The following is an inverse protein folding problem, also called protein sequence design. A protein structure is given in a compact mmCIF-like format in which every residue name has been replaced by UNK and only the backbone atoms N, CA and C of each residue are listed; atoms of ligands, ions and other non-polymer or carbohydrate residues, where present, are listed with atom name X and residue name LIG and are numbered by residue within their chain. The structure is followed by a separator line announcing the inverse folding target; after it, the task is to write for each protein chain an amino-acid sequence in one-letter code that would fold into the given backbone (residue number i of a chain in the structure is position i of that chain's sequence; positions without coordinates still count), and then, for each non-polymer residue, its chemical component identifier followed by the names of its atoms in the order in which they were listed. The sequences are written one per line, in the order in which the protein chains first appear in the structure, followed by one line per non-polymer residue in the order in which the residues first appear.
data_IF_571362051967
#
_entry.id   IF_571362051967
#
_cell.length_a   1.000
_cell.length_b   1.000
_cell.length_c   1.000
_cell.angle_alpha   90.00
_cell.angle_beta   90.00
_cell.angle_gamma   90.00
#
_symmetry.space_group_name_H-M   'P 1'
#
loop_
_entity.id
_entity.type
_entity.pdbx_description
1 polymer ?
2 non-polymer ?
3 water ?
#
# COMPACT_ATOMS: atom_id res chain seq x y z
N UNK A 19 12.69 -8.34 16.92
CA UNK A 19 11.80 -7.76 17.98
C UNK A 19 10.33 -8.05 17.67
N UNK A 20 9.46 -7.25 18.26
CA UNK A 20 8.18 -6.87 17.68
C UNK A 20 8.24 -5.33 17.82
N UNK A 21 8.98 -4.73 16.88
CA UNK A 21 9.34 -3.29 16.87
C UNK A 21 8.18 -2.27 17.11
N UNK A 22 8.51 -1.13 17.74
CA UNK A 22 7.59 0.00 17.88
C UNK A 22 6.96 0.36 16.53
N UNK A 23 5.69 0.75 16.57
CA UNK A 23 5.00 1.15 15.36
C UNK A 23 5.52 2.50 14.86
N UNK A 24 5.55 2.59 13.54
CA UNK A 24 5.94 3.74 12.78
C UNK A 24 4.73 4.32 12.07
N UNK A 25 4.80 5.58 11.73
CA UNK A 25 3.65 6.21 11.20
C UNK A 25 3.37 5.99 9.73
N UNK A 26 4.37 5.61 8.91
CA UNK A 26 4.21 5.49 7.49
C UNK A 26 4.63 4.07 7.12
N UNK A 27 4.12 3.62 5.98
CA UNK A 27 4.59 2.31 5.54
C UNK A 27 6.06 2.33 5.20
N UNK A 28 6.67 1.14 5.24
CA UNK A 28 8.12 1.14 5.09
C UNK A 28 8.61 1.55 3.71
N UNK A 29 9.78 2.25 3.69
CA UNK A 29 10.35 2.59 2.41
C UNK A 29 11.14 1.43 1.81
N UNK A 30 11.27 1.47 0.49
CA UNK A 30 12.05 0.49 -0.27
C UNK A 30 13.52 0.85 -0.20
N UNK A 31 14.35 -0.16 -0.24
CA UNK A 31 15.79 0.05 -0.39
C UNK A 31 16.13 0.68 -1.72
N UNK A 32 15.26 0.60 -2.72
CA UNK A 32 15.58 0.97 -4.07
C UNK A 32 14.68 2.08 -4.62
N UNK A 33 15.21 2.86 -5.56
CA UNK A 33 14.37 3.68 -6.37
C UNK A 33 13.31 2.88 -7.08
N UNK A 34 12.15 3.48 -7.37
CA UNK A 34 11.12 2.78 -8.14
C UNK A 34 11.47 2.64 -9.61
N UNK A 35 10.71 1.80 -10.30
CA UNK A 35 10.65 1.78 -11.74
C UNK A 35 9.34 2.46 -12.13
N UNK A 36 9.33 2.97 -13.38
CA UNK A 36 8.16 3.51 -13.99
C UNK A 36 7.65 2.50 -15.04
N UNK A 37 6.33 2.31 -15.09
CA UNK A 37 5.71 1.40 -16.06
C UNK A 37 5.02 2.24 -17.11
N UNK A 38 5.67 2.37 -18.28
CA UNK A 38 5.15 3.14 -19.42
C UNK A 38 4.25 2.24 -20.28
N UNK A 39 3.96 2.65 -21.47
CA UNK A 39 2.96 1.91 -22.32
C UNK A 39 1.60 1.47 -21.63
N UNK A 40 0.85 0.54 -22.24
CA UNK A 40 -0.51 0.20 -21.77
C UNK A 40 -0.63 -0.97 -20.74
N UNK A 41 0.24 -1.94 -20.93
CA UNK A 41 0.16 -3.24 -20.26
C UNK A 41 0.25 -3.17 -18.74
N UNK A 42 -0.40 -4.11 -18.11
CA UNK A 42 -0.34 -4.28 -16.65
C UNK A 42 1.09 -4.56 -16.19
N UNK A 43 1.42 -3.98 -15.03
CA UNK A 43 2.69 -4.32 -14.40
C UNK A 43 2.94 -5.81 -14.26
N UNK A 44 1.89 -6.57 -13.83
CA UNK A 44 2.10 -7.99 -13.73
C UNK A 44 2.51 -8.74 -15.02
N UNK A 45 2.18 -8.11 -16.12
CA UNK A 45 2.50 -8.64 -17.45
C UNK A 45 3.92 -8.31 -17.88
N UNK A 46 4.40 -7.13 -17.53
CA UNK A 46 5.64 -6.67 -18.02
C UNK A 46 6.84 -6.94 -17.18
N UNK A 47 6.66 -7.12 -15.86
CA UNK A 47 7.77 -7.30 -15.01
C UNK A 47 8.20 -8.76 -15.04
N UNK A 48 9.43 -9.07 -15.50
CA UNK A 48 9.88 -10.49 -15.60
C UNK A 48 9.86 -11.19 -14.24
N UNK A 49 9.68 -12.55 -14.29
CA UNK A 49 9.60 -13.40 -13.14
C UNK A 49 10.73 -13.23 -12.21
N UNK A 50 11.95 -12.86 -12.71
CA UNK A 50 13.13 -12.87 -11.96
C UNK A 50 13.77 -11.47 -11.86
N UNK A 51 12.93 -10.43 -11.87
CA UNK A 51 13.43 -9.02 -11.82
C UNK A 51 13.62 -8.67 -10.37
N UNK A 52 14.74 -9.13 -9.78
CA UNK A 52 15.15 -8.86 -8.42
C UNK A 52 16.38 -7.93 -8.42
N UNK A 53 16.32 -6.76 -7.77
CA UNK A 53 17.55 -5.92 -7.70
C UNK A 53 18.65 -6.66 -7.10
N UNK A 54 19.87 -6.35 -7.57
CA UNK A 54 21.10 -6.98 -7.06
C UNK A 54 21.74 -6.21 -5.90
N UNK A 55 22.33 -6.92 -4.95
CA UNK A 55 23.35 -6.39 -3.99
C UNK A 55 23.05 -6.46 -2.50
N UNK A 56 21.96 -7.16 -2.09
CA UNK A 56 21.71 -7.41 -0.67
C UNK A 56 21.28 -8.85 -0.52
N UNK A 57 21.67 -9.38 0.59
CA UNK A 57 21.18 -10.72 1.00
C UNK A 57 21.98 -11.83 0.45
N UNK A 58 21.69 -12.98 0.98
CA UNK A 58 22.29 -14.19 0.44
C UNK A 58 21.50 -14.80 -0.72
N UNK A 59 21.97 -15.88 -1.31
CA UNK A 59 21.35 -16.40 -2.49
C UNK A 59 19.88 -16.80 -2.21
N UNK A 60 19.60 -17.27 -1.02
CA UNK A 60 18.26 -17.69 -0.77
C UNK A 60 17.29 -16.53 -0.56
N UNK A 61 17.79 -15.31 -0.44
CA UNK A 61 16.99 -14.11 -0.16
C UNK A 61 16.68 -13.30 -1.41
N UNK A 62 17.00 -13.77 -2.61
CA UNK A 62 16.80 -12.97 -3.83
C UNK A 62 15.38 -13.22 -4.35
N UNK A 63 14.41 -12.67 -3.58
CA UNK A 63 12.99 -12.97 -3.76
C UNK A 63 12.18 -11.81 -3.09
N UNK A 64 11.06 -11.47 -3.71
CA UNK A 64 10.21 -10.46 -3.11
C UNK A 64 9.15 -10.07 -4.07
N UNK A 65 8.76 -8.78 -3.95
CA UNK A 65 7.67 -8.26 -4.79
C UNK A 65 7.88 -6.81 -5.17
N UNK A 66 7.23 -6.45 -6.28
CA UNK A 66 7.05 -5.05 -6.71
C UNK A 66 5.65 -4.63 -6.38
N UNK A 67 5.53 -3.52 -5.68
CA UNK A 67 4.22 -2.99 -5.23
C UNK A 67 3.84 -1.78 -6.15
N UNK A 68 2.73 -1.88 -6.77
CA UNK A 68 2.26 -0.83 -7.67
C UNK A 68 1.71 0.36 -6.92
N UNK A 69 2.13 1.53 -7.35
CA UNK A 69 1.64 2.87 -6.90
C UNK A 69 0.90 3.49 -8.11
N UNK A 70 -0.40 3.65 -8.03
CA UNK A 70 -1.18 4.36 -9.07
C UNK A 70 -0.88 5.84 -8.88
N UNK A 71 -0.76 6.61 -9.99
CA UNK A 71 -0.32 8.00 -9.98
C UNK A 71 -1.27 8.85 -10.90
N UNK A 72 -1.76 9.95 -10.39
CA UNK A 72 -2.62 10.85 -11.19
C UNK A 72 -2.57 12.16 -10.57
N UNK A 73 -2.54 13.21 -11.40
CA UNK A 73 -2.63 14.54 -10.89
C UNK A 73 -3.68 15.37 -11.63
N UNK A 74 -4.02 16.49 -11.00
CA UNK A 74 -4.87 17.49 -11.62
C UNK A 74 -3.98 18.51 -12.33
N UNK A 75 -4.34 18.80 -13.58
CA UNK A 75 -3.82 19.94 -14.35
C UNK A 75 -5.09 20.59 -15.04
N UNK A 76 -5.50 21.79 -14.56
CA UNK A 76 -6.84 22.38 -14.79
C UNK A 76 -7.97 21.69 -13.99
N UNK A 79 -7.80 15.98 -14.51
CA UNK A 79 -7.13 14.79 -13.95
C UNK A 79 -6.39 14.01 -15.00
N UNK A 80 -5.08 13.91 -14.80
CA UNK A 80 -4.21 13.29 -15.72
C UNK A 80 -3.68 12.00 -15.01
N UNK A 81 -4.01 10.88 -15.57
CA UNK A 81 -3.47 9.61 -15.10
C UNK A 81 -2.01 9.49 -15.61
N UNK A 82 -1.11 9.17 -14.71
CA UNK A 82 0.31 9.08 -15.00
C UNK A 82 0.73 7.57 -15.02
N UNK A 83 1.87 7.23 -15.64
CA UNK A 83 2.38 5.90 -15.54
C UNK A 83 2.57 5.53 -14.07
N UNK A 84 2.18 4.28 -13.76
CA UNK A 84 2.38 3.86 -12.38
C UNK A 84 3.83 3.67 -12.04
N UNK A 85 4.17 3.77 -10.76
CA UNK A 85 5.45 3.39 -10.28
C UNK A 85 5.34 2.04 -9.55
N UNK A 86 6.46 1.32 -9.53
CA UNK A 86 6.57 0.09 -8.74
C UNK A 86 7.77 0.18 -7.82
N UNK A 87 7.61 -0.28 -6.59
CA UNK A 87 8.72 -0.30 -5.62
C UNK A 87 8.98 -1.73 -5.15
N UNK A 88 10.27 -2.08 -5.02
CA UNK A 88 10.60 -3.47 -4.70
C UNK A 88 10.82 -3.62 -3.21
N UNK A 89 10.34 -4.74 -2.69
CA UNK A 89 10.56 -5.14 -1.32
C UNK A 89 10.87 -6.63 -1.28
N UNK A 90 11.83 -7.00 -0.44
CA UNK A 90 12.14 -8.41 -0.21
C UNK A 90 10.99 -9.11 0.46
N UNK A 91 10.92 -10.39 0.24
CA UNK A 91 9.88 -11.22 0.84
C UNK A 91 9.92 -11.09 2.37
N UNK A 92 8.74 -10.87 2.96
CA UNK A 92 8.65 -10.67 4.42
C UNK A 92 9.05 -9.35 4.91
N UNK A 93 9.12 -8.34 4.00
CA UNK A 93 9.40 -6.96 4.34
C UNK A 93 8.41 -6.10 3.61
N UNK A 94 8.46 -4.79 3.92
CA UNK A 94 7.63 -3.81 3.18
C UNK A 94 6.20 -3.76 3.62
N UNK A 95 5.37 -3.05 2.86
CA UNK A 95 3.92 -2.89 3.17
C UNK A 95 3.20 -4.16 3.17
N UNK A 96 3.66 -5.20 2.46
CA UNK A 96 3.04 -6.54 2.38
C UNK A 96 3.93 -7.58 3.01
N UNK A 97 4.50 -7.25 4.19
CA UNK A 97 5.38 -8.17 4.88
C UNK A 97 4.69 -9.45 5.32
N UNK A 98 3.37 -9.43 5.39
CA UNK A 98 2.48 -10.47 5.84
C UNK A 98 2.17 -11.51 4.79
N UNK A 99 2.38 -11.13 3.52
CA UNK A 99 2.07 -12.03 2.42
C UNK A 99 3.13 -13.10 2.22
N UNK A 100 2.63 -14.33 2.01
CA UNK A 100 3.46 -15.44 1.57
C UNK A 100 3.80 -15.25 0.11
N UNK A 101 4.87 -15.90 -0.34
CA UNK A 101 5.28 -15.73 -1.72
C UNK A 101 4.19 -16.05 -2.66
N UNK A 102 3.79 -15.21 -3.52
CA UNK A 102 2.80 -15.35 -4.54
C UNK A 102 1.36 -15.36 -4.06
N UNK A 103 1.16 -15.03 -2.80
CA UNK A 103 -0.21 -14.75 -2.32
C UNK A 103 -0.82 -13.65 -3.10
N UNK A 104 -2.04 -13.86 -3.60
CA UNK A 104 -2.58 -12.94 -4.56
C UNK A 104 -3.03 -11.66 -3.93
N UNK A 105 -2.59 -10.52 -4.44
CA UNK A 105 -3.01 -9.23 -4.02
C UNK A 105 -2.91 -8.26 -5.18
N UNK A 106 -3.98 -7.57 -5.57
CA UNK A 106 -3.90 -6.81 -6.76
C UNK A 106 -2.89 -5.68 -6.59
N UNK A 107 -2.03 -5.47 -7.57
CA UNK A 107 -0.98 -4.49 -7.51
C UNK A 107 0.30 -5.02 -6.95
N UNK A 108 0.36 -6.29 -6.57
CA UNK A 108 1.58 -6.90 -6.03
C UNK A 108 2.09 -7.89 -7.07
N UNK A 109 3.34 -7.69 -7.51
CA UNK A 109 3.89 -8.48 -8.58
C UNK A 109 5.09 -9.23 -8.05
N UNK A 110 5.13 -10.59 -8.09
CA UNK A 110 6.13 -11.38 -7.43
C UNK A 110 7.35 -11.72 -8.29
N UNK A 111 8.49 -11.73 -7.66
CA UNK A 111 9.76 -11.99 -8.38
C UNK A 111 10.64 -12.83 -7.55
N UNK A 112 11.45 -13.70 -8.22
CA UNK A 112 12.46 -14.51 -7.54
C UNK A 112 13.51 -14.95 -8.54
N UNK A 113 14.73 -15.02 -8.07
CA UNK A 113 15.77 -15.61 -8.86
C UNK A 113 16.00 -17.08 -8.50
N UNK A 114 16.63 -17.83 -9.44
CA UNK A 114 17.03 -19.19 -9.21
C UNK A 114 17.87 -19.29 -7.96
N UNK A 115 17.57 -20.24 -7.10
CA UNK A 115 18.25 -20.43 -5.82
C UNK A 115 17.59 -19.79 -4.63
N UNK A 116 16.62 -18.90 -4.87
CA UNK A 116 15.94 -18.29 -3.76
C UNK A 116 15.12 -19.34 -2.96
N UNK A 117 14.84 -19.07 -1.72
CA UNK A 117 13.90 -19.86 -0.97
C UNK A 117 12.68 -19.03 -0.61
N UNK A 118 11.57 -19.70 -0.58
CA UNK A 118 10.24 -19.05 -0.41
C UNK A 118 9.97 -18.84 1.10
N UNK A 119 10.86 -18.21 1.83
CA UNK A 119 10.70 -17.86 3.19
C UNK A 119 11.05 -16.40 3.42
N UNK A 120 10.54 -15.83 4.49
CA UNK A 120 10.76 -14.44 4.80
C UNK A 120 12.26 -14.22 4.91
N UNK A 121 12.72 -13.13 4.32
CA UNK A 121 14.13 -12.76 4.38
C UNK A 121 14.46 -11.99 5.68
N UNK A 122 15.77 -11.80 5.88
CA UNK A 122 16.31 -11.18 7.10
C UNK A 122 16.58 -9.70 6.95
N UNK A 123 16.20 -9.12 5.80
CA UNK A 123 16.69 -7.84 5.33
C UNK A 123 16.00 -6.64 5.86
N UNK A 124 14.81 -6.77 6.41
CA UNK A 124 14.09 -5.62 6.89
C UNK A 124 13.78 -4.63 5.81
N UNK A 125 13.68 -3.37 6.29
CA UNK A 125 13.36 -2.24 5.49
C UNK A 125 14.42 -1.13 5.55
N UNK A 126 14.38 -0.27 4.54
CA UNK A 126 15.32 0.85 4.51
C UNK A 126 14.96 1.83 5.64
N UNK A 127 16.03 2.39 6.24
CA UNK A 127 15.80 3.53 7.14
C UNK A 127 15.38 4.75 6.34
N UNK A 128 14.44 5.52 6.89
CA UNK A 128 13.87 6.59 6.15
C UNK A 128 14.89 7.62 5.67
N UNK A 129 15.88 7.90 6.52
CA UNK A 129 16.92 8.86 6.16
C UNK A 129 18.05 8.31 5.33
N UNK A 130 18.04 7.02 5.00
CA UNK A 130 19.04 6.44 4.04
C UNK A 130 18.51 6.67 2.64
N UNK A 131 19.36 7.05 1.72
CA UNK A 131 18.87 7.30 0.38
C UNK A 131 18.62 5.93 -0.36
N UNK A 132 17.54 5.86 -1.12
CA UNK A 132 17.32 4.68 -1.96
C UNK A 132 18.41 4.45 -2.99
N UNK A 133 18.69 3.24 -3.29
CA UNK A 133 19.67 2.91 -4.33
C UNK A 133 19.03 2.75 -5.66
N UNK A 134 19.74 3.05 -6.76
CA UNK A 134 19.28 2.75 -8.05
C UNK A 134 19.38 1.21 -8.20
N UNK A 135 18.26 0.55 -8.60
CA UNK A 135 18.32 -0.92 -8.75
C UNK A 135 19.01 -1.38 -10.01
N UNK A 136 19.89 -2.33 -9.89
CA UNK A 136 20.57 -2.93 -11.05
C UNK A 136 20.13 -4.40 -11.14
N UNK A 137 20.15 -4.90 -12.36
CA UNK A 137 19.60 -6.22 -12.71
C UNK A 137 20.57 -7.07 -13.51
N UNK A 138 20.34 -8.34 -13.45
CA UNK A 138 21.04 -9.39 -14.26
C UNK A 138 20.46 -9.63 -15.64
N UNK A 139 19.34 -9.03 -15.93
CA UNK A 139 18.59 -9.12 -17.13
C UNK A 139 18.33 -7.71 -17.67
N UNK A 140 18.05 -7.59 -18.95
CA UNK A 140 17.62 -6.34 -19.58
C UNK A 140 16.26 -5.96 -19.01
N UNK A 141 16.02 -4.69 -18.83
CA UNK A 141 14.65 -4.22 -18.60
C UNK A 141 13.86 -4.30 -19.82
N UNK A 142 12.65 -4.83 -19.78
CA UNK A 142 11.74 -4.70 -20.90
C UNK A 142 11.46 -3.26 -21.28
N UNK A 143 10.97 -3.07 -22.54
CA UNK A 143 10.81 -1.69 -23.04
C UNK A 143 9.88 -0.84 -22.20
N UNK A 144 8.92 -1.46 -21.51
CA UNK A 144 7.92 -0.71 -20.72
C UNK A 144 8.38 -0.29 -19.34
N UNK A 145 9.55 -0.69 -18.93
CA UNK A 145 10.09 -0.40 -17.62
C UNK A 145 11.35 0.53 -17.70
N UNK A 146 11.38 1.53 -16.83
CA UNK A 146 12.58 2.38 -16.70
C UNK A 146 12.82 2.78 -15.29
N UNK A 147 14.06 3.01 -14.94
CA UNK A 147 14.35 3.43 -13.60
C UNK A 147 14.00 4.90 -13.44
N UNK A 148 13.44 5.24 -12.32
CA UNK A 148 13.23 6.61 -11.91
C UNK A 148 14.58 7.04 -11.26
N UNK A 149 15.24 8.03 -11.83
CA UNK A 149 16.52 8.49 -11.31
C UNK A 149 16.32 9.56 -10.22
N UNK A 150 17.22 9.51 -9.22
CA UNK A 150 17.68 10.67 -8.40
C UNK A 150 16.92 10.87 -7.10
N UNK B 20 -11.29 -16.82 -5.88
CA UNK B 20 -10.24 -16.76 -6.95
C UNK B 20 -10.75 -15.95 -8.18
N UNK B 21 -10.96 -14.65 -7.94
CA UNK B 21 -11.26 -13.68 -9.00
C UNK B 21 -10.07 -13.54 -9.99
N UNK B 22 -10.28 -12.77 -11.07
CA UNK B 22 -9.19 -12.45 -11.99
C UNK B 22 -8.30 -11.34 -11.38
N UNK B 23 -6.99 -11.44 -11.59
CA UNK B 23 -6.09 -10.37 -11.10
C UNK B 23 -6.26 -9.07 -11.90
N UNK B 24 -6.19 -7.97 -11.16
CA UNK B 24 -6.26 -6.59 -11.65
C UNK B 24 -4.91 -5.87 -11.58
N UNK B 25 -4.74 -4.85 -12.35
CA UNK B 25 -3.43 -4.26 -12.42
C UNK B 25 -3.02 -3.34 -11.27
N UNK B 26 -3.99 -2.75 -10.56
CA UNK B 26 -3.72 -1.78 -9.56
C UNK B 26 -4.39 -2.26 -8.25
N UNK B 27 -3.84 -1.77 -7.12
CA UNK B 27 -4.51 -2.11 -5.88
C UNK B 27 -5.92 -1.55 -5.83
N UNK B 28 -6.76 -2.18 -4.99
CA UNK B 28 -8.15 -1.78 -5.04
C UNK B 28 -8.41 -0.37 -4.54
N UNK B 29 -9.44 0.26 -5.16
CA UNK B 29 -9.83 1.59 -4.69
C UNK B 29 -10.76 1.52 -3.48
N UNK B 30 -10.73 2.58 -2.71
CA UNK B 30 -11.62 2.76 -1.57
C UNK B 30 -12.99 3.16 -2.03
N UNK B 31 -14.00 2.77 -1.28
CA UNK B 31 -15.36 3.30 -1.47
C UNK B 31 -15.45 4.76 -1.15
N UNK B 32 -14.51 5.30 -0.38
CA UNK B 32 -14.61 6.66 0.14
C UNK B 32 -13.48 7.55 -0.29
N UNK B 33 -13.74 8.86 -0.37
CA UNK B 33 -12.71 9.87 -0.41
C UNK B 33 -11.75 9.70 0.75
N UNK B 34 -10.50 10.06 0.60
CA UNK B 34 -9.53 10.04 1.71
C UNK B 34 -9.78 11.17 2.68
N UNK B 35 -9.14 11.03 3.86
CA UNK B 35 -8.91 12.12 4.78
C UNK B 35 -7.49 12.57 4.64
N UNK B 36 -7.28 13.84 4.99
CA UNK B 36 -5.96 14.43 5.10
C UNK B 36 -5.54 14.53 6.56
N UNK B 37 -4.30 14.22 6.87
CA UNK B 37 -3.79 14.28 8.25
C UNK B 37 -2.84 15.47 8.30
N UNK B 38 -3.39 16.59 8.83
CA UNK B 38 -2.63 17.86 8.95
C UNK B 38 -1.73 17.93 10.17
N UNK B 39 -0.67 17.12 10.22
CA UNK B 39 0.58 17.44 10.94
C UNK B 39 1.28 16.15 11.02
N UNK B 40 2.15 15.89 11.96
CA UNK B 40 2.78 16.45 13.19
C UNK B 40 2.68 15.24 14.13
N UNK B 41 1.47 14.78 14.26
CA UNK B 41 1.23 13.57 15.01
C UNK B 41 0.95 12.46 13.99
N UNK B 42 1.33 11.29 14.39
CA UNK B 42 1.08 10.07 13.61
C UNK B 42 -0.40 9.85 13.36
N UNK B 43 -0.71 9.37 12.15
CA UNK B 43 -2.09 8.94 11.90
C UNK B 43 -2.63 7.97 12.95
N UNK B 44 -1.82 6.99 13.38
CA UNK B 44 -2.29 6.10 14.40
C UNK B 44 -2.71 6.71 15.72
N UNK B 45 -2.17 7.90 15.96
CA UNK B 45 -2.47 8.71 17.16
C UNK B 45 -3.76 9.46 17.03
N UNK B 46 -4.02 10.01 15.86
CA UNK B 46 -5.08 10.91 15.77
C UNK B 46 -6.39 10.34 15.27
N UNK B 47 -6.39 9.16 14.61
CA UNK B 47 -7.59 8.62 14.12
C UNK B 47 -8.29 7.85 15.25
N UNK B 48 -9.50 8.24 15.65
CA UNK B 48 -10.20 7.54 16.76
C UNK B 48 -10.44 6.06 16.46
N UNK B 49 -10.54 5.27 17.57
CA UNK B 49 -10.74 3.84 17.51
C UNK B 49 -11.91 3.44 16.69
N UNK B 50 -12.97 4.30 16.60
CA UNK B 50 -14.21 3.94 16.00
C UNK B 50 -14.56 4.84 14.79
N UNK B 51 -13.51 5.31 14.09
CA UNK B 51 -13.72 6.20 12.92
C UNK B 51 -14.01 5.34 11.72
N UNK B 52 -15.24 4.84 11.58
CA UNK B 52 -15.70 4.03 10.51
C UNK B 52 -16.72 4.82 9.70
N UNK B 53 -16.49 5.02 8.39
CA UNK B 53 -17.55 5.70 7.58
C UNK B 53 -18.84 4.98 7.65
N UNK B 54 -19.93 5.76 7.58
CA UNK B 54 -21.30 5.26 7.64
C UNK B 54 -21.88 4.93 6.25
N UNK B 55 -22.67 3.88 6.14
CA UNK B 55 -23.61 3.69 5.01
C UNK B 55 -23.49 2.42 4.18
N UNK B 56 -22.60 1.46 4.58
CA UNK B 56 -22.53 0.18 3.93
C UNK B 56 -22.41 -0.91 4.98
N UNK B 57 -22.98 -2.03 4.64
CA UNK B 57 -22.82 -3.26 5.46
C UNK B 57 -23.78 -3.34 6.61
N UNK B 58 -23.75 -4.50 7.21
CA UNK B 58 -24.52 -4.68 8.42
C UNK B 58 -23.77 -4.32 9.68
N UNK B 59 -24.39 -4.40 10.85
CA UNK B 59 -23.75 -3.93 12.03
C UNK B 59 -22.42 -4.66 12.32
N UNK B 60 -22.36 -5.93 11.98
CA UNK B 60 -21.15 -6.63 12.27
C UNK B 60 -20.00 -6.29 11.34
N UNK B 61 -20.29 -5.54 10.28
CA UNK B 61 -19.27 -5.18 9.22
C UNK B 61 -18.73 -3.79 9.41
N UNK B 62 -19.02 -3.08 10.49
CA UNK B 62 -18.54 -1.68 10.67
C UNK B 62 -17.14 -1.74 11.33
N UNK B 63 -16.16 -2.19 10.50
CA UNK B 63 -14.82 -2.51 10.95
C UNK B 63 -13.87 -2.48 9.74
N UNK B 64 -12.65 -2.00 9.95
CA UNK B 64 -11.71 -1.99 8.88
C UNK B 64 -10.48 -1.26 9.28
N UNK B 65 -9.84 -0.64 8.27
CA UNK B 65 -8.60 0.10 8.50
C UNK B 65 -8.49 1.34 7.60
N UNK B 66 -7.67 2.27 8.04
CA UNK B 66 -7.20 3.42 7.23
C UNK B 66 -5.78 3.11 6.84
N UNK B 67 -5.53 3.24 5.52
CA UNK B 67 -4.21 2.96 4.98
C UNK B 67 -3.51 4.34 4.68
N UNK B 68 -2.37 4.54 5.26
CA UNK B 68 -1.60 5.76 5.01
C UNK B 68 -0.93 5.79 3.70
N UNK B 69 -1.05 6.93 3.04
CA UNK B 69 -0.37 7.29 1.75
C UNK B 69 0.57 8.48 2.08
N UNK B 70 1.86 8.25 2.07
CA UNK B 70 2.87 9.31 2.23
C UNK B 70 2.86 10.11 0.94
N UNK B 71 2.98 11.45 1.02
CA UNK B 71 2.83 12.37 -0.09
C UNK B 71 3.96 13.43 -0.12
N UNK B 72 4.60 13.60 -1.27
CA UNK B 72 5.66 14.64 -1.42
C UNK B 72 5.60 15.13 -2.83
N UNK B 73 6.16 16.30 -3.08
CA UNK B 73 6.25 16.72 -4.45
C UNK B 73 7.53 17.54 -4.57
N UNK B 74 8.01 17.62 -5.82
CA UNK B 74 9.00 18.61 -6.25
C UNK B 74 8.36 19.93 -6.66
N UNK B 75 8.84 21.03 -6.05
CA UNK B 75 8.60 22.42 -6.54
C UNK B 75 9.98 23.14 -6.51
N UNK B 76 10.53 23.48 -7.69
CA UNK B 76 11.96 23.84 -7.83
C UNK B 76 12.85 22.61 -7.50
N UNK B 79 12.13 18.90 -2.92
CA UNK B 79 11.19 17.94 -2.31
C UNK B 79 10.42 18.57 -1.17
N UNK B 80 9.11 18.71 -1.36
CA UNK B 80 8.23 19.23 -0.35
C UNK B 80 7.37 18.01 0.23
N UNK B 81 7.53 17.74 1.50
CA UNK B 81 6.69 16.72 2.15
C UNK B 81 5.31 17.33 2.42
N UNK B 82 4.28 16.60 2.04
CA UNK B 82 2.91 17.01 2.15
C UNK B 82 2.21 16.21 3.26
N UNK B 83 1.08 16.73 3.83
CA UNK B 83 0.30 15.95 4.76
C UNK B 83 -0.04 14.63 4.07
N UNK B 84 0.05 13.57 4.88
CA UNK B 84 -0.39 12.29 4.32
C UNK B 84 -1.91 12.19 4.13
N UNK B 85 -2.35 11.31 3.23
CA UNK B 85 -3.71 10.92 3.10
C UNK B 85 -3.89 9.53 3.68
N UNK B 86 -5.11 9.32 4.15
CA UNK B 86 -5.56 7.99 4.58
C UNK B 86 -6.80 7.57 3.84
N UNK B 87 -6.88 6.31 3.44
CA UNK B 87 -8.03 5.76 2.75
C UNK B 87 -8.62 4.58 3.51
N UNK B 88 -9.94 4.52 3.60
CA UNK B 88 -10.59 3.50 4.43
C UNK B 88 -10.95 2.29 3.62
N UNK B 89 -10.76 1.10 4.19
CA UNK B 89 -11.16 -0.15 3.63
C UNK B 89 -11.77 -1.01 4.70
N UNK B 90 -12.88 -1.68 4.37
CA UNK B 90 -13.46 -2.67 5.28
C UNK B 90 -12.53 -3.84 5.54
N UNK B 91 -12.67 -4.43 6.70
CA UNK B 91 -11.88 -5.62 7.03
C UNK B 91 -12.06 -6.72 5.96
N UNK B 92 -10.91 -7.27 5.55
CA UNK B 92 -10.90 -8.30 4.49
C UNK B 92 -11.09 -7.81 3.10
N UNK B 93 -10.88 -6.50 2.89
CA UNK B 93 -10.89 -5.86 1.58
C UNK B 93 -9.71 -4.94 1.45
N UNK B 94 -9.51 -4.39 0.23
CA UNK B 94 -8.47 -3.37 0.06
C UNK B 94 -7.09 -3.97 -0.15
N UNK B 95 -6.08 -3.12 -0.13
CA UNK B 95 -4.66 -3.55 -0.32
C UNK B 95 -4.19 -4.46 0.72
N UNK B 96 -4.78 -4.42 1.95
CA UNK B 96 -4.43 -5.29 3.06
C UNK B 96 -5.57 -6.24 3.40
N UNK B 97 -6.18 -6.84 2.38
CA UNK B 97 -7.27 -7.77 2.55
C UNK B 97 -6.87 -9.00 3.38
N UNK B 98 -5.59 -9.32 3.40
CA UNK B 98 -4.99 -10.44 4.03
C UNK B 98 -4.79 -10.34 5.51
N UNK B 99 -4.80 -9.10 6.01
CA UNK B 99 -4.55 -8.83 7.42
C UNK B 99 -5.76 -9.10 8.27
N UNK B 100 -5.52 -9.77 9.37
CA UNK B 100 -6.54 -9.91 10.43
C UNK B 100 -6.65 -8.63 11.18
N UNK B 101 -7.77 -8.46 11.85
CA UNK B 101 -8.00 -7.22 12.57
C UNK B 101 -6.93 -6.91 13.50
N UNK B 102 -6.29 -5.81 13.43
CA UNK B 102 -5.24 -5.29 14.25
C UNK B 102 -3.89 -5.95 14.11
N UNK B 103 -3.76 -6.78 13.07
CA UNK B 103 -2.42 -7.27 12.71
C UNK B 103 -1.53 -6.10 12.42
N UNK B 104 -0.35 -6.05 13.00
CA UNK B 104 0.48 -4.86 12.92
C UNK B 104 1.10 -4.67 11.58
N UNK B 105 0.92 -3.51 10.94
CA UNK B 105 1.57 -3.13 9.72
C UNK B 105 1.75 -1.63 9.70
N UNK B 106 2.97 -1.12 9.55
CA UNK B 106 3.14 0.30 9.66
C UNK B 106 2.36 0.98 8.59
N UNK B 107 1.65 2.05 8.96
CA UNK B 107 0.77 2.82 8.06
C UNK B 107 -0.64 2.31 8.00
N UNK B 108 -0.94 1.27 8.75
CA UNK B 108 -2.29 0.71 8.78
C UNK B 108 -2.88 1.00 10.16
N UNK B 109 -4.01 1.72 10.15
CA UNK B 109 -4.65 2.19 11.37
C UNK B 109 -6.01 1.54 11.49
N UNK B 110 -6.30 0.76 12.56
CA UNK B 110 -7.48 -0.01 12.69
C UNK B 110 -8.64 0.66 13.37
N UNK B 111 -9.82 0.38 12.87
CA UNK B 111 -11.04 1.05 13.44
C UNK B 111 -12.14 0.03 13.47
N UNK B 112 -13.06 0.21 14.48
CA UNK B 112 -14.25 -0.60 14.60
C UNK B 112 -15.27 0.10 15.45
N UNK B 113 -16.52 -0.06 15.08
CA UNK B 113 -17.57 0.40 15.97
C UNK B 113 -18.06 -0.74 16.86
N UNK B 114 -18.79 -0.33 17.93
CA UNK B 114 -19.46 -1.25 18.83
C UNK B 114 -20.43 -2.10 18.04
N UNK B 115 -20.40 -3.39 18.27
CA UNK B 115 -21.21 -4.36 17.55
C UNK B 115 -20.55 -5.04 16.37
N UNK B 116 -19.41 -4.52 15.92
CA UNK B 116 -18.73 -5.15 14.83
C UNK B 116 -18.22 -6.55 15.20
N UNK B 117 -17.99 -7.40 14.26
CA UNK B 117 -17.29 -8.64 14.51
C UNK B 117 -15.99 -8.65 13.75
N UNK B 118 -15.01 -9.27 14.34
CA UNK B 118 -13.63 -9.30 13.81
C UNK B 118 -13.43 -10.39 12.76
N UNK B 119 -14.28 -10.38 11.74
CA UNK B 119 -14.19 -11.28 10.62
C UNK B 119 -14.27 -10.49 9.32
N UNK B 120 -13.75 -11.06 8.25
CA UNK B 120 -13.75 -10.43 6.95
C UNK B 120 -15.16 -10.10 6.56
N UNK B 121 -15.34 -8.90 6.06
CA UNK B 121 -16.68 -8.43 5.61
C UNK B 121 -16.96 -8.92 4.18
N UNK B 122 -18.21 -8.69 3.79
CA UNK B 122 -18.72 -9.15 2.45
C UNK B 122 -18.68 -8.11 1.42
N UNK B 123 -18.09 -6.96 1.71
CA UNK B 123 -18.31 -5.73 0.98
C UNK B 123 -17.46 -5.55 -0.24
N UNK B 124 -16.37 -6.28 -0.38
CA UNK B 124 -15.52 -6.11 -1.52
C UNK B 124 -14.90 -4.75 -1.58
N UNK B 125 -14.59 -4.35 -2.83
CA UNK B 125 -13.97 -3.11 -3.16
C UNK B 125 -14.79 -2.27 -4.13
N UNK B 126 -14.46 -0.99 -4.17
CA UNK B 126 -15.16 -0.11 -5.14
C UNK B 126 -14.73 -0.46 -6.56
N UNK B 127 -15.71 -0.42 -7.46
CA UNK B 127 -15.38 -0.46 -8.88
C UNK B 127 -14.67 0.80 -9.28
N UNK B 128 -13.64 0.67 -10.12
CA UNK B 128 -12.80 1.80 -10.46
C UNK B 128 -13.55 2.99 -11.04
N UNK B 129 -14.56 2.70 -11.89
CA UNK B 129 -15.34 3.78 -12.49
C UNK B 129 -16.52 4.31 -11.66
N UNK B 130 -16.72 3.77 -10.45
CA UNK B 130 -17.70 4.16 -9.37
C UNK B 130 -17.01 5.43 -8.76
N UNK B 131 -17.68 6.56 -8.57
CA UNK B 131 -17.03 7.66 -7.87
C UNK B 131 -16.97 7.32 -6.33
N UNK B 132 -15.86 7.68 -5.70
CA UNK B 132 -15.81 7.57 -4.23
C UNK B 132 -16.84 8.45 -3.52
N UNK B 133 -17.30 8.01 -2.39
CA UNK B 133 -18.25 8.80 -1.60
C UNK B 133 -17.52 9.62 -0.55
N UNK B 134 -18.05 10.78 -0.15
CA UNK B 134 -17.54 11.53 0.95
C UNK B 134 -17.90 10.75 2.22
N UNK B 135 -16.89 10.44 3.08
CA UNK B 135 -17.21 9.68 4.30
C UNK B 135 -17.87 10.49 5.35
N UNK B 136 -18.95 10.00 5.92
CA UNK B 136 -19.60 10.66 7.06
C UNK B 136 -19.47 9.75 8.28
N UNK B 137 -19.43 10.39 9.44
CA UNK B 137 -19.14 9.77 10.72
C UNK B 137 -20.18 10.04 11.81
N UNK B 138 -20.18 9.22 12.80
CA UNK B 138 -21.02 9.37 14.05
C UNK B 138 -20.34 10.18 15.10
N UNK B 139 -19.09 10.53 14.95
CA UNK B 139 -18.32 11.29 15.85
C UNK B 139 -17.74 12.51 15.09
N UNK B 140 -17.34 13.52 15.82
CA UNK B 140 -16.56 14.65 15.32
C UNK B 140 -15.22 14.14 14.78
N UNK B 141 -14.76 14.74 13.70
CA UNK B 141 -13.36 14.59 13.33
C UNK B 141 -12.49 15.33 14.26
N UNK B 142 -11.41 14.76 14.75
CA UNK B 142 -10.43 15.49 15.43
C UNK B 142 -9.82 16.63 14.57
N UNK B 143 -9.21 17.62 15.24
CA UNK B 143 -8.73 18.78 14.50
C UNK B 143 -7.73 18.46 13.40
N UNK B 144 -6.95 17.38 13.56
CA UNK B 144 -5.90 17.06 12.55
C UNK B 144 -6.41 16.33 11.31
N UNK B 145 -7.66 15.97 11.27
CA UNK B 145 -8.25 15.24 10.18
C UNK B 145 -9.29 16.11 9.42
N UNK B 146 -9.23 16.06 8.09
CA UNK B 146 -10.24 16.70 7.20
C UNK B 146 -10.53 15.88 5.99
N UNK B 147 -11.72 16.00 5.48
CA UNK B 147 -12.07 15.27 4.28
C UNK B 147 -11.46 15.98 3.09
N UNK B 148 -10.94 15.20 2.21
CA UNK B 148 -10.50 15.66 0.92
C UNK B 148 -11.75 15.70 -0.01
N UNK B 149 -12.18 16.87 -0.43
CA UNK B 149 -13.40 16.96 -1.27
C UNK B 149 -13.09 16.73 -2.75
N UNK B 150 -14.12 16.25 -3.49
CA UNK B 150 -14.24 16.29 -4.99
C UNK B 150 -14.27 14.89 -5.58
#
# INVERSE_FOLDING_TARGET
HHHHSGDDDDKASVNWADDRAARKKFPPPSFYMPLLVSSDKAPYRVIPRNLVPIGKGNKDEQIGYWNVQERWRMRRGQRVDLPPKVHFYYLGTGPHKDLKFRQRSDGVVWVAKEGAKTVNTSLGNRKRNQKPLEPKFSIALPPELSVVEF
HHHHSGDDDDKASVNWADDRAARKKFPPPSFYMPLLVSSDKAPYRVIPRNLVPIGKGNKDEQIGYWNVQERWRMRRGQRVDLPPKVHFYYLGTGPHKDLKFRQRSDGVVWVAKEGAKTVNTSLGNRKRNQKPLEPKFSIALPPELSVVEF
#
